data_IF_300567824171
#
_entry.id   IF_300567824171
#
_cell.length_a   1.000
_cell.length_b   1.000
_cell.length_c   1.000
_cell.angle_alpha   90.00
_cell.angle_beta   90.00
_cell.angle_gamma   90.00
#
_symmetry.space_group_name_H-M   'P 1'
#
loop_
_entity.id
_entity.type
_entity.pdbx_description
1 polymer ?
#
# COMPACT_ATOMS: atom_id res chain seq x y z
N UNK A 1 -8.95 -24.61 -14.94
CA UNK A 1 -9.54 -25.46 -14.93
C UNK A 1 -11.45 -25.13 -14.00
N UNK A 2 -12.22 -25.75 -15.02
CA UNK A 2 -13.52 -25.21 -14.12
C UNK A 2 -13.74 -26.45 -12.98
N UNK A 3 -14.72 -25.99 -12.37
CA UNK A 3 -15.29 -27.19 -11.41
C UNK A 3 -16.42 -27.68 -11.32
N UNK A 4 -15.77 -29.37 -11.16
CA UNK A 4 -16.90 -30.31 -12.08
C UNK A 4 -16.41 -30.63 -13.66
N UNK A 5 -15.35 -30.60 -13.84
CA UNK A 5 -14.76 -30.83 -15.25
C UNK A 5 -13.67 -32.06 -14.79
N UNK A 6 -13.64 -33.12 -15.79
CA UNK A 6 -13.13 -34.23 -15.55
C UNK A 6 -12.09 -34.18 -16.84
N UNK A 7 -10.57 -34.50 -16.38
CA UNK A 7 -9.84 -34.47 -17.30
C UNK A 7 -8.52 -36.01 -17.37
N UNK A 8 -8.71 -35.95 -18.55
CA UNK A 8 -7.92 -37.41 -19.04
C UNK A 8 -6.77 -36.42 -19.04
N UNK A 9 -6.11 -37.33 -17.88
CA UNK A 9 -4.26 -37.09 -17.97
C UNK A 9 -3.44 -38.36 -18.05
N UNK A 10 -2.13 -38.22 -18.24
CA UNK A 10 -1.30 -38.97 -18.50
C UNK A 10 -1.04 -39.67 -16.68
N UNK A 11 -0.36 -40.76 -16.29
CA UNK A 11 0.33 -40.89 -14.93
C UNK A 11 1.34 -39.68 -14.87
N UNK A 12 1.39 -39.73 -13.55
CA UNK A 12 2.10 -38.65 -12.60
C UNK A 12 1.28 -38.44 -11.65
N UNK A 13 2.53 -37.41 -11.13
CA UNK A 13 2.14 -36.30 -10.06
C UNK A 13 1.38 -35.14 -10.13
N UNK A 14 0.62 -34.50 -9.83
CA UNK A 14 -0.20 -33.43 -10.42
C UNK A 14 -0.57 -32.56 -9.37
N UNK A 15 -0.29 -31.65 -9.07
CA UNK A 15 -1.43 -30.60 -7.98
C UNK A 15 -2.41 -29.54 -8.43
N UNK A 16 -3.35 -29.96 -7.70
CA UNK A 16 -4.74 -28.96 -8.28
C UNK A 16 -4.27 -27.71 -7.29
N UNK A 17 -4.51 -26.42 -7.46
CA UNK A 17 -4.85 -25.32 -6.94
C UNK A 17 -5.43 -24.14 -7.39
N UNK A 18 -6.27 -23.22 -6.45
CA UNK A 18 -7.13 -21.92 -6.93
C UNK A 18 -6.30 -21.15 -5.75
N UNK A 19 -6.52 -19.96 -6.92
CA UNK A 19 -5.95 -18.84 -6.30
C UNK A 19 -6.53 -18.30 -4.87
N UNK A 20 -5.87 -17.74 -3.80
CA UNK A 20 -6.45 -17.57 -2.68
C UNK A 20 -7.52 -16.25 -2.55
N UNK A 21 -8.80 -16.52 -1.87
CA UNK A 21 -9.04 -15.05 -2.01
C UNK A 21 -9.26 -14.48 -0.64
N UNK A 22 -9.31 -13.31 -0.36
CA UNK A 22 -9.91 -12.63 0.76
C UNK A 22 -11.44 -13.25 2.03
N UNK A 23 -10.74 -13.23 2.72
CA UNK A 23 -12.19 -13.59 3.59
C UNK A 23 -12.57 -15.27 3.53
N UNK A 24 -11.55 -15.91 2.56
CA UNK A 24 -12.00 -17.79 2.51
C UNK A 24 -10.61 -18.21 2.56
N UNK A 25 -10.90 -19.10 3.51
CA UNK A 25 -9.91 -20.14 4.01
C UNK A 25 -10.11 -21.64 3.19
N UNK A 26 -8.91 -21.68 2.36
CA UNK A 26 -8.85 -23.19 1.47
C UNK A 26 -8.93 -24.23 2.17
N UNK A 27 -9.18 -25.75 1.46
CA UNK A 27 -8.69 -26.64 2.00
C UNK A 27 -8.78 -27.44 1.22
N UNK A 28 -7.89 -28.62 1.37
CA UNK A 28 -7.74 -29.64 0.21
C UNK A 28 -8.32 -30.72 0.60
N UNK A 29 -9.01 -31.82 0.03
CA UNK A 29 -9.59 -33.15 0.28
C UNK A 29 -10.17 -33.99 -0.97
N UNK A 30 -10.13 -35.33 -0.33
CA UNK A 30 -10.67 -36.31 -1.38
C UNK A 30 -9.50 -37.51 -1.58
N UNK A 31 -9.22 -37.51 -2.86
CA UNK A 31 -7.72 -37.92 -3.33
C UNK A 31 -6.57 -37.11 -3.09
N UNK A 32 -6.64 -35.96 -2.77
CA UNK A 32 -5.76 -35.26 -3.26
C UNK A 32 -5.35 -34.96 -1.22
N UNK A 33 -3.58 -34.83 -1.26
CA UNK A 33 -2.93 -34.22 0.40
C UNK A 33 -4.00 -33.20 0.72
N UNK A 34 -2.98 -32.22 1.74
CA UNK A 34 -3.32 -31.29 2.38
C UNK A 34 -2.81 -30.20 1.57
N UNK A 35 -2.10 -30.27 0.70
CA UNK A 35 -1.08 -29.61 -0.33
C UNK A 35 -1.91 -29.44 -2.01
N UNK A 36 -2.87 -30.41 -2.24
CA UNK A 36 -4.05 -30.17 -3.49
C UNK A 36 -2.87 -31.58 -4.16
N UNK A 37 -1.90 -32.21 -3.62
CA UNK A 37 -1.44 -33.09 -4.48
C UNK A 37 -1.77 -34.39 -4.82
N UNK A 38 -2.08 -34.97 -5.90
CA UNK A 38 -2.61 -36.38 -6.35
C UNK A 38 -1.28 -37.18 -7.11
N UNK A 39 -1.49 -38.20 -6.75
CA UNK A 39 -0.63 -39.63 -8.26
C UNK A 39 -1.40 -40.32 -8.82
N UNK A 40 -1.33 -40.09 -10.15
CA UNK A 40 -2.51 -40.83 -10.57
C UNK A 40 -1.48 -42.14 -11.55
N UNK A 41 -1.69 -43.34 -11.26
CA UNK A 41 -2.03 -44.30 -12.11
C UNK A 41 -2.08 -44.64 -13.91
N UNK A 42 -1.92 -45.67 -14.26
CA UNK A 42 -2.83 -45.87 -15.90
C UNK A 42 -4.15 -46.80 -15.38
N UNK A 43 -5.19 -45.74 -15.79
CA UNK A 43 -6.63 -46.41 -15.32
C UNK A 43 -7.65 -46.07 -13.77
N UNK A 44 -6.24 -45.23 -12.99
CA UNK A 44 -7.15 -44.20 -12.07
C UNK A 44 -8.25 -43.31 -12.37
N UNK A 45 -9.26 -43.33 -11.93
CA UNK A 45 -10.19 -41.94 -11.35
C UNK A 45 -10.31 -41.49 -10.04
N UNK A 46 -10.02 -40.21 -9.80
CA UNK A 46 -9.30 -39.67 -9.13
C UNK A 46 -10.07 -38.48 -8.87
N UNK A 47 -10.87 -38.11 -7.79
CA UNK A 47 -11.44 -36.38 -7.27
C UNK A 47 -10.75 -36.31 -6.42
N UNK A 48 -10.36 -34.88 -6.74
CA UNK A 48 -9.77 -33.90 -5.24
C UNK A 48 -10.78 -32.61 -5.14
N UNK A 49 -11.06 -32.23 -3.92
CA UNK A 49 -12.10 -30.97 -3.43
C UNK A 49 -11.19 -30.12 -2.73
N UNK A 50 -11.66 -28.77 -3.74
CA UNK A 50 -11.00 -27.70 -2.80
C UNK A 50 -12.59 -27.17 -2.32
N UNK A 51 -12.43 -26.60 -1.06
CA UNK A 51 -13.14 -25.90 -0.43
C UNK A 51 -12.77 -24.75 0.03
N UNK A 52 -13.59 -23.94 -0.34
CA UNK A 52 -13.08 -22.36 0.32
C UNK A 52 -14.26 -21.88 1.43
N UNK A 53 -13.79 -22.13 2.43
CA UNK A 53 -14.83 -21.66 3.50
C UNK A 53 -14.61 -20.24 3.74
N UNK A 54 -16.10 -19.61 3.69
CA UNK A 54 -15.97 -18.73 4.36
C UNK A 54 -15.42 -18.38 5.69
N UNK A 55 -14.40 -17.24 5.87
CA UNK A 55 -14.32 -16.75 7.26
C UNK A 55 -14.83 -16.10 7.50
N UNK A 56 -15.71 -16.09 9.11
CA UNK A 56 -16.63 -14.92 9.08
C UNK A 56 -15.21 -13.51 9.02
N UNK A 57 -15.37 -12.41 8.54
CA UNK A 57 -14.78 -11.63 8.26
C UNK A 57 -13.54 -11.37 9.19
N UNK A 58 -12.01 -11.93 8.93
CA UNK A 58 -11.53 -11.86 9.95
C UNK A 58 -11.58 -10.16 10.63
N UNK A 59 -11.69 -9.93 11.87
CA UNK A 59 -11.81 -8.41 12.19
C UNK A 59 -10.16 -7.69 11.48
N UNK A 60 -10.18 -7.08 10.54
CA UNK A 60 -9.11 -6.33 9.92
C UNK A 60 -9.55 -5.48 10.98
N UNK A 61 -8.36 -5.28 12.11
CA UNK A 61 -8.12 -4.47 13.12
C UNK A 61 -8.33 -2.95 12.38
N UNK A 62 -9.21 -1.90 12.58
CA UNK A 62 -8.90 -0.83 11.73
C UNK A 62 -7.85 -0.06 12.06
N UNK A 63 -7.02 0.66 10.97
CA UNK A 63 -5.71 1.35 11.42
C UNK A 63 -6.67 2.65 11.85
N UNK A 64 -6.03 3.35 12.57
CA UNK A 64 -6.40 4.74 12.73
C UNK A 64 -5.42 5.97 12.23
N UNK A 65 -6.16 6.28 11.73
CA UNK A 65 -4.78 8.07 11.19
C UNK A 65 -5.48 9.27 11.91
N UNK A 66 -4.62 9.69 12.44
CA UNK A 66 -5.13 11.26 13.00
C UNK A 66 -4.61 12.06 11.61
N UNK A 67 -5.02 13.20 11.77
CA UNK A 67 -4.43 14.42 10.88
C UNK A 67 -4.72 15.92 11.51
N UNK A 68 -3.89 16.50 12.01
CA UNK A 68 -3.36 17.57 12.71
C UNK A 68 -2.84 18.79 11.69
N UNK A 69 -3.88 19.89 12.27
CA UNK A 69 -3.77 21.04 11.52
C UNK A 69 -2.64 21.65 12.09
N UNK A 70 -1.59 22.67 11.33
CA UNK A 70 -0.83 23.86 12.03
C UNK A 70 -0.98 24.68 10.92
N UNK A 71 -0.76 25.66 11.26
CA UNK A 71 -0.79 27.06 10.90
C UNK A 71 0.48 27.93 11.35
N UNK A 72 1.34 28.70 11.04
CA UNK A 72 2.17 29.56 11.45
C UNK A 72 2.44 30.68 10.28
N UNK A 73 1.83 31.46 11.41
CA UNK A 73 1.55 33.00 11.26
C UNK A 73 3.14 33.90 11.74
N UNK A 74 4.06 33.81 11.33
CA UNK A 74 5.12 34.70 11.19
C UNK A 74 5.03 35.45 10.01
N UNK A 75 5.94 36.79 10.52
CA UNK A 75 5.71 37.66 9.71
C UNK A 75 3.89 38.67 8.86
N UNK A 76 3.63 38.54 9.81
CA UNK A 76 2.53 39.22 9.37
C UNK A 76 1.10 38.66 8.97
N UNK A 77 1.22 36.88 9.32
CA UNK A 77 0.36 35.88 9.17
C UNK A 77 -0.87 35.98 9.99
N UNK A 78 -1.91 35.77 9.20
CA UNK A 78 -3.05 36.10 10.06
C UNK A 78 -4.37 34.77 10.21
N UNK A 79 -4.00 33.84 9.61
CA UNK A 79 -5.06 33.02 8.91
C UNK A 79 -5.43 31.59 10.41
N UNK A 80 -6.28 31.26 10.48
CA UNK A 80 -6.81 30.45 11.41
C UNK A 80 -6.72 29.13 10.88
N UNK A 81 -6.49 28.20 11.57
CA UNK A 81 -6.53 26.49 11.20
C UNK A 81 -8.45 26.36 10.70
N UNK A 82 -9.30 26.95 10.46
CA UNK A 82 -10.60 26.88 9.81
C UNK A 82 -10.66 27.56 8.25
N UNK A 83 -9.53 28.23 8.10
CA UNK A 83 -9.33 28.68 6.72
C UNK A 83 -8.68 27.70 5.68
N UNK A 84 -8.50 26.13 5.91
CA UNK A 84 -7.64 25.33 5.51
C UNK A 84 -8.70 23.99 5.35
N UNK A 85 -9.18 23.35 3.96
CA UNK A 85 -9.58 22.41 4.16
C UNK A 85 -8.70 21.10 4.16
N UNK A 86 -8.69 20.32 4.87
CA UNK A 86 -7.96 19.15 4.96
C UNK A 86 -8.96 17.74 4.06
N UNK A 87 -8.20 17.11 3.96
CA UNK A 87 -9.21 15.80 2.71
C UNK A 87 -8.16 15.00 3.17
N UNK A 88 -8.54 13.68 3.42
CA UNK A 88 -7.67 12.01 3.30
C UNK A 88 -8.71 11.35 1.88
N UNK A 89 -7.45 11.15 1.24
CA UNK A 89 -8.72 10.29 0.13
C UNK A 89 -8.21 8.48 -0.16
N UNK A 90 -9.34 7.57 -0.33
CA UNK A 90 -11.03 8.12 -0.59
C UNK A 90 -11.69 8.75 0.46
N UNK A 91 -11.06 8.94 2.18
CA UNK A 91 -12.09 8.80 2.98
C UNK A 91 -13.08 10.47 2.90
N UNK A 92 -14.21 10.73 3.33
CA UNK A 92 -14.38 11.92 3.39
C UNK A 92 -13.68 12.99 4.51
N UNK A 93 -13.60 14.21 4.27
CA UNK A 93 -12.78 15.25 5.52
C UNK A 93 -13.43 14.44 6.78
N UNK A 94 -12.38 15.02 7.51
CA UNK A 94 -12.37 14.88 9.12
C UNK A 94 -11.17 14.97 9.48
N UNK A 95 -10.70 14.88 10.98
CA UNK A 95 -9.67 15.17 11.94
C UNK A 95 -9.15 13.38 12.23
N UNK A 96 -9.55 12.44 12.51
CA UNK A 96 -9.44 11.13 12.60
C UNK A 96 -10.32 10.37 11.94
N UNK A 97 -9.89 8.83 11.50
CA UNK A 97 -10.51 8.23 10.51
C UNK A 97 -10.20 6.72 11.47
N UNK A 98 -11.08 5.59 10.99
CA UNK A 98 -10.69 4.43 11.34
C UNK A 98 -10.42 4.04 10.04
N UNK A 99 -10.06 3.48 9.09
CA UNK A 99 -9.54 2.87 7.72
C UNK A 99 -9.27 1.14 8.08
N UNK A 100 -9.19 0.74 6.93
CA UNK A 100 -8.99 -0.27 6.75
C UNK A 100 -7.30 -0.34 5.89
N UNK A 101 -6.52 -1.30 5.99
CA UNK A 101 -5.45 -1.63 5.65
C UNK A 101 -5.46 -0.95 3.95
N UNK A 102 -4.26 0.17 3.29
CA UNK A 102 -4.30 0.67 2.58
C UNK A 102 -2.87 1.67 2.26
N UNK A 103 -3.58 2.46 1.32
CA UNK A 103 -2.64 3.81 1.55
C UNK A 103 -3.49 5.01 1.19
N UNK A 104 -3.38 5.30 1.62
CA UNK A 104 -4.55 7.20 1.72
C UNK A 104 -3.23 8.06 1.55
N UNK A 105 -3.64 9.06 1.06
CA UNK A 105 -3.42 10.85 0.67
C UNK A 105 -4.20 11.34 1.77
N UNK A 106 -3.46 12.22 2.44
CA UNK A 106 -3.74 13.87 3.23
C UNK A 106 -3.48 15.12 2.13
N UNK A 107 -4.55 15.37 2.06
CA UNK A 107 -4.40 16.39 1.21
C UNK A 107 -5.53 17.96 1.75
N UNK A 108 -4.82 19.33 1.12
CA UNK A 108 -5.73 19.85 1.31
C UNK A 108 -5.91 20.95 0.26
N UNK A 109 -6.54 21.75 0.38
CA UNK A 109 -6.63 23.22 -1.29
C UNK A 109 -5.96 24.04 -0.35
N UNK A 110 -5.34 24.54 -1.57
CA UNK A 110 -4.45 25.73 -1.49
C UNK A 110 -5.18 26.97 -1.32
N UNK A 111 -4.35 28.21 0.12
CA UNK A 111 -4.62 28.84 0.57
C UNK A 111 -3.39 30.02 0.17
N UNK A 112 -3.96 31.46 -0.12
CA UNK A 112 -2.92 32.60 -0.73
C UNK A 112 -2.19 32.82 0.47
N UNK A 113 -0.83 33.12 0.24
CA UNK A 113 0.09 33.23 0.97
C UNK A 113 0.48 32.17 1.64
N UNK A 114 0.64 31.09 1.80
CA UNK A 114 0.56 30.00 2.59
C UNK A 114 1.02 28.89 1.80
N UNK A 115 2.36 28.38 2.42
CA UNK A 115 3.57 27.14 2.51
C UNK A 115 3.13 25.87 3.06
N UNK A 116 2.50 25.03 1.92
CA UNK A 116 1.96 23.55 2.75
C UNK A 116 3.03 22.94 2.46
N UNK A 117 3.13 22.17 3.78
CA UNK A 117 4.02 21.14 4.34
C UNK A 117 3.20 19.73 4.72
N UNK A 118 4.02 18.35 4.84
CA UNK A 118 3.87 17.20 5.08
C UNK A 118 4.74 16.58 6.04
N UNK A 119 4.48 16.39 7.57
CA UNK A 119 5.03 15.59 8.35
C UNK A 119 4.74 14.58 8.89
N UNK A 120 5.30 13.97 10.39
CA UNK A 120 4.61 12.63 11.19
C UNK A 120 4.60 11.40 10.37
N UNK A 121 4.25 10.80 10.05
CA UNK A 121 3.71 9.41 9.31
C UNK A 121 3.55 9.37 8.00
N UNK A 122 3.29 10.59 7.79
CA UNK A 122 2.92 11.56 6.30
C UNK A 122 4.80 11.68 5.31
N UNK A 123 4.62 10.46 4.08
CA UNK A 123 5.83 11.08 3.13
C UNK A 123 5.77 12.51 2.89
N UNK A 124 6.27 13.50 2.15
CA UNK A 124 6.91 14.40 1.99
C UNK A 124 5.58 15.23 1.16
N UNK A 125 4.45 13.69 0.39
CA UNK A 125 3.30 14.43 -0.83
C UNK A 125 2.15 13.76 -0.28
N UNK A 126 2.21 13.92 1.28
CA UNK A 126 0.97 13.89 2.28
C UNK A 126 0.76 12.33 2.15
N UNK A 127 1.49 11.16 1.22
CA UNK A 127 0.92 9.86 1.11
C UNK A 127 1.54 9.24 3.17
N UNK A 128 -0.01 8.33 3.32
CA UNK A 128 0.56 7.09 4.46
C UNK A 128 0.33 5.90 3.69
N UNK A 129 1.06 4.78 4.11
CA UNK A 129 0.19 3.25 4.06
C UNK A 129 -0.06 3.02 5.73
N UNK A 130 -1.13 2.82 5.78
CA UNK A 130 -1.86 1.66 6.72
C UNK A 130 -1.58 0.24 6.95
N UNK A 131 -1.55 -0.21 8.07
CA UNK A 131 -1.37 -1.66 7.71
C UNK A 131 -2.40 -1.97 9.09
N UNK A 132 -3.15 -3.14 8.94
CA UNK A 132 -4.36 -3.64 10.11
C UNK A 132 -3.78 -3.15 11.66
N UNK A 133 -4.50 -2.25 12.62
CA UNK A 133 -3.82 -2.00 14.03
C UNK A 133 -3.17 -0.79 14.22
N UNK A 134 -2.94 -0.18 12.69
CA UNK A 134 -1.77 0.77 12.95
C UNK A 134 -2.40 2.26 13.89
N UNK A 135 -2.07 2.66 14.52
CA UNK A 135 -2.12 4.02 15.29
C UNK A 135 -1.11 5.62 14.71
N UNK A 136 -1.81 6.12 13.48
CA UNK A 136 -0.31 7.21 12.84
C UNK A 136 -1.54 8.26 12.86
N UNK A 137 -0.14 9.33 12.94
CA UNK A 137 -0.18 10.85 12.84
C UNK A 137 0.33 11.84 11.76
N UNK A 138 -0.40 11.70 10.60
CA UNK A 138 0.41 12.93 9.77
C UNK A 138 -0.23 14.25 10.42
N UNK A 139 1.09 15.19 9.89
CA UNK A 139 0.76 16.56 10.32
C UNK A 139 0.79 17.43 8.95
N UNK A 140 -0.07 18.13 8.55
CA UNK A 140 -0.06 18.97 7.63
C UNK A 140 0.02 20.76 8.22
N UNK A 141 1.29 21.17 7.91
CA UNK A 141 1.81 23.04 7.87
C UNK A 141 1.45 23.22 6.96
N UNK A 142 0.73 24.83 7.13
CA UNK A 142 0.92 25.97 6.66
C UNK A 142 1.71 27.43 6.96
N UNK A 143 2.88 27.22 6.39
CA UNK A 143 3.51 28.09 7.13
C UNK A 143 3.39 29.36 6.23
N UNK A 144 3.11 30.95 6.96
CA UNK A 144 2.82 32.14 5.46
C UNK A 144 3.59 32.50 5.12
N UNK A 145 3.90 32.73 3.83
CA UNK A 145 5.34 32.83 2.81
C UNK A 145 5.26 34.40 3.19
N UNK A 146 5.75 35.56 3.94
CA UNK A 146 5.55 37.20 3.12
C UNK A 146 6.34 37.15 2.07
N UNK A 147 5.26 37.72 0.91
CA UNK A 147 5.90 37.82 -0.68
C UNK A 147 6.88 39.37 -0.10
N UNK A 148 6.83 40.68 1.02
CA UNK A 148 7.92 40.51 1.19
C UNK A 148 9.23 40.63 1.83
N UNK A 149 9.31 39.52 2.51
CA UNK A 149 10.25 38.83 2.45
C UNK A 149 11.38 37.69 2.08
N UNK A 150 12.16 38.25 0.76
CA UNK A 150 12.77 37.29 0.15
C UNK A 150 13.40 36.62 0.27
N UNK A 151 13.53 35.93 1.25
CA UNK A 151 14.14 34.57 1.80
C UNK A 151 13.96 33.35 1.10
N UNK A 152 13.78 33.75 -0.38
CA UNK A 152 13.80 32.88 -1.45
C UNK A 152 14.85 31.84 -1.11
N UNK A 153 14.56 30.90 -0.38
CA UNK A 153 15.15 29.32 -0.36
C UNK A 153 15.52 28.90 -1.62
N UNK A 154 16.09 29.67 -3.22
CA UNK A 154 16.26 28.70 -4.48
C UNK A 154 16.46 27.54 -3.56
N UNK A 155 16.22 26.35 -3.97
CA UNK A 155 17.11 25.27 -4.22
C UNK A 155 17.39 25.57 -5.28
N UNK A 156 18.95 25.30 -4.80
CA UNK A 156 19.74 25.12 -6.52
C UNK A 156 19.37 24.36 -7.33
N UNK A 157 18.82 24.49 -9.01
CA UNK A 157 18.59 23.44 -9.69
C UNK A 157 19.90 23.31 -10.32
N UNK A 158 21.30 23.53 -9.83
CA UNK A 158 22.51 23.44 -9.89
C UNK A 158 23.42 23.16 -8.93
N UNK A 159 23.66 21.62 -8.43
CA UNK A 159 24.47 20.92 -7.92
C UNK A 159 25.64 22.22 -7.35
N UNK A 160 26.20 22.68 -6.23
CA UNK A 160 27.22 23.20 -5.80
C UNK A 160 28.50 22.79 -6.45
N UNK A 161 29.01 23.76 -7.11
CA UNK A 161 30.41 24.05 -7.72
C UNK A 161 31.37 23.58 -6.39
N UNK A 162 32.50 22.43 -7.18
CA UNK A 162 33.24 22.06 -5.63
C UNK A 162 34.06 22.80 -5.66
N UNK A 163 33.88 23.62 -4.27
CA UNK A 163 35.54 23.98 -4.12
C UNK A 163 35.47 24.04 -2.29
N UNK A 164 35.19 23.36 -2.07
CA UNK A 164 35.53 23.01 -0.34
C UNK A 164 36.60 22.13 0.05
N UNK A 165 37.94 22.06 0.51
CA UNK A 165 38.80 21.20 0.86
C UNK A 165 38.82 20.02 1.70
N UNK A 166 38.88 18.72 1.99
CA UNK A 166 38.64 18.04 3.20
C UNK A 166 38.64 17.70 4.04
N UNK A 167 37.71 17.76 5.17
CA UNK A 167 37.64 17.25 6.67
C UNK A 167 36.94 16.09 6.47
N UNK A 168 37.03 15.02 6.07
CA UNK A 168 36.35 13.56 6.84
C UNK A 168 35.35 14.12 7.32
N UNK A 169 34.35 13.47 6.15
CA UNK A 169 32.94 12.79 6.34
C UNK A 169 32.96 12.09 4.82
N UNK A 170 32.96 10.46 5.03
CA UNK A 170 32.66 9.78 4.41
C UNK A 170 30.89 9.68 4.16
N UNK A 171 30.66 10.35 3.01
CA UNK A 171 29.28 9.90 2.23
C UNK A 171 28.95 8.88 0.90
N UNK A 172 28.44 7.81 1.54
CA UNK A 172 28.12 6.76 0.79
C UNK A 172 26.74 7.13 0.62
N UNK A 173 26.60 6.75 -0.68
CA UNK A 173 25.66 7.33 -1.54
C UNK A 173 24.73 5.56 -2.48
N UNK A 174 23.54 5.26 -1.58
CA UNK A 174 22.81 4.38 -2.13
C UNK A 174 21.77 4.54 -3.24
N UNK A 175 21.90 4.88 -4.50
CA UNK A 175 20.77 4.51 -5.48
C UNK A 175 20.17 3.08 -5.28
N UNK A 176 18.92 2.94 -4.62
CA UNK A 176 18.10 1.98 -5.39
C UNK A 176 17.33 2.64 -6.52
N UNK A 177 17.57 1.85 -7.61
CA UNK A 177 16.55 1.69 -8.71
C UNK A 177 15.64 0.22 -8.52
N UNK A 178 14.03 0.95 -8.63
CA UNK A 178 13.03 0.24 -8.97
C UNK A 178 12.17 0.15 -9.40
N UNK A 179 12.05 -0.22 -10.56
CA UNK A 179 10.80 -0.15 -11.43
C UNK A 179 10.19 -1.18 -10.58
N UNK A 180 8.82 -1.16 -10.32
CA UNK A 180 7.80 -2.19 -11.21
C UNK A 180 6.64 -1.94 -11.39
N UNK A 181 5.87 -1.91 -12.74
CA UNK A 181 4.75 -1.67 -13.28
C UNK A 181 3.84 -2.29 -12.52
N UNK A 182 2.32 -0.91 -12.19
CA UNK A 182 1.59 -1.81 -11.68
C UNK A 182 0.72 -2.18 -12.46
N UNK A 183 0.43 -4.14 -12.20
CA UNK A 183 -0.47 -4.85 -12.63
C UNK A 183 -1.74 -4.43 -12.07
N UNK A 184 -2.85 -3.92 -13.50
CA UNK A 184 -4.42 -4.31 -13.14
C UNK A 184 -4.69 -4.95 -11.99
N UNK A 185 -5.01 -5.53 -10.71
CA UNK A 185 -5.48 -6.96 -10.59
C UNK A 185 -6.90 -7.62 -10.99
N UNK A 186 -7.23 -7.60 -11.86
CA UNK A 186 -8.80 -8.09 -11.88
C UNK A 186 -8.70 -9.71 -11.37
N UNK A 187 -9.01 -9.49 -9.56
CA UNK A 187 -9.01 -10.92 -9.36
C UNK A 187 -10.53 -11.59 -9.83
N UNK A 188 -10.04 -12.29 -11.03
CA UNK A 188 -10.51 -13.42 -11.03
C UNK A 188 -9.99 -15.05 -10.15
N UNK A 189 -10.89 -15.59 -9.89
CA UNK A 189 -10.37 -16.64 -9.07
C UNK A 189 -10.29 -17.39 -10.75
N UNK A 190 -8.90 -17.73 -10.74
CA UNK A 190 -8.60 -19.19 -11.79
C UNK A 190 -8.32 -20.36 -10.77
N UNK A 191 -8.69 -21.60 -11.10
CA UNK A 191 -8.61 -22.95 -10.94
C UNK A 191 -7.33 -23.61 -11.65
N UNK A 192 -6.60 -24.47 -11.19
CA UNK A 192 -5.29 -24.88 -12.12
C UNK A 192 -4.88 -26.47 -12.22
N UNK A 193 -4.53 -27.24 -12.83
CA UNK A 193 -3.96 -28.35 -12.71
C UNK A 193 -2.36 -28.22 -13.10
N UNK A 194 -1.48 -28.57 -12.13
CA UNK A 194 -0.05 -28.51 -12.81
C UNK A 194 0.57 -29.94 -12.72
N UNK A 195 1.17 -30.49 -13.78
CA UNK A 195 2.37 -31.53 -13.53
C UNK A 195 3.17 -31.47 -12.57
N UNK A 196 3.36 -32.24 -11.15
CA UNK A 196 5.05 -31.73 -10.84
C UNK A 196 6.13 -32.66 -11.58
N UNK A 197 7.00 -31.89 -12.04
CA UNK A 197 8.01 -32.42 -12.62
C UNK A 197 9.31 -33.14 -11.44
N UNK A 198 9.23 -33.89 -11.66
CA UNK A 198 10.38 -34.33 -11.05
C UNK A 198 11.74 -34.74 -11.75
#
# INVERSE_FOLDING_TARGET
ATPGTSYSLVAGTYVVSEDSYPSYLQSFSGDCDSNGSVTLVAGDDKTCTITNNDVAAIPETPATLHVIKRVINDDGGTATVSLFNLHVKPATPGTSYSLVAGTYVVSEDSYPSYLQSFSGDCAWNGSVTLIAGDDKTCIVTNTYNDASDSDILVIPTTLPDSSINPTNSVFTWSIVVADILTVLLLYVIRKKIERVNN
#
